data_IF_102415825350
#
_entry.id   IF_102415825350
#
_cell.length_a   1.000
_cell.length_b   1.000
_cell.length_c   1.000
_cell.angle_alpha   90.00
_cell.angle_beta   90.00
_cell.angle_gamma   90.00
#
_symmetry.space_group_name_H-M   'P 1'
#
loop_
_entity.id
_entity.type
_entity.pdbx_description
1 polymer ?
#
# COMPACT_ATOMS: atom_id res chain seq x y z
N UNK A 1 24.05 -9.55 -4.77
CA UNK A 1 25.10 -9.26 -5.36
C UNK A 1 24.45 -7.66 -5.97
N UNK A 2 23.35 -7.86 -6.56
CA UNK A 2 22.98 -6.14 -6.92
C UNK A 2 23.79 -4.86 -5.76
N UNK A 3 23.43 -5.26 -4.14
CA UNK A 3 23.70 -3.97 -3.67
C UNK A 3 25.40 -4.34 -3.30
N UNK A 4 25.85 -4.68 -3.92
CA UNK A 4 27.62 -5.02 -3.41
C UNK A 4 28.07 -3.65 -4.90
N UNK A 5 26.90 -3.93 -6.36
CA UNK A 5 27.53 -3.65 -7.09
C UNK A 5 27.35 -1.99 -7.10
N UNK A 6 26.33 -1.72 -6.43
CA UNK A 6 25.67 -0.49 -6.32
C UNK A 6 26.35 0.36 -5.13
N UNK A 7 26.60 -0.40 -4.10
CA UNK A 7 28.09 0.43 -3.02
C UNK A 7 29.05 0.50 -3.95
N UNK A 8 29.43 -0.40 -4.77
CA UNK A 8 30.76 0.09 -5.10
C UNK A 8 30.63 1.54 -6.42
N UNK A 9 29.24 1.46 -7.24
CA UNK A 9 29.36 2.38 -8.17
C UNK A 9 29.21 3.49 -7.52
N UNK A 10 27.92 3.23 -6.04
CA UNK A 10 28.28 5.14 -5.03
C UNK A 10 29.23 5.55 -5.17
N UNK A 11 30.21 4.41 -4.32
CA UNK A 11 31.60 4.96 -3.81
C UNK A 11 32.56 5.23 -4.92
N UNK A 12 32.59 5.12 -5.88
CA UNK A 12 33.39 5.06 -7.22
C UNK A 12 32.46 6.78 -7.59
N UNK A 13 31.33 6.77 -7.69
CA UNK A 13 30.56 7.93 -8.59
C UNK A 13 31.44 9.18 -7.37
N UNK A 14 31.16 8.70 -6.24
CA UNK A 14 31.08 9.87 -5.43
C UNK A 14 32.69 10.53 -5.48
N UNK A 15 33.47 9.36 -5.39
CA UNK A 15 34.66 10.23 -5.56
C UNK A 15 35.38 10.83 -6.78
N UNK A 16 34.42 10.43 -8.21
CA UNK A 16 34.55 11.15 -9.52
C UNK A 16 33.84 12.48 -9.26
N UNK A 17 32.70 12.30 -8.71
CA UNK A 17 32.41 13.66 -8.61
C UNK A 17 32.85 14.73 -7.70
N UNK A 18 33.68 14.13 -6.49
CA UNK A 18 34.53 14.80 -5.85
C UNK A 18 35.82 15.51 -6.99
N UNK A 19 36.46 14.43 -7.42
CA UNK A 19 37.64 15.07 -8.05
C UNK A 19 37.27 16.21 -9.34
N UNK A 20 35.81 16.11 -9.86
CA UNK A 20 35.41 16.92 -10.83
C UNK A 20 35.07 18.07 -10.48
N UNK A 21 34.82 18.50 -8.99
CA UNK A 21 34.64 19.37 -8.28
C UNK A 21 35.66 20.46 -7.86
N UNK A 22 36.61 19.65 -7.53
CA UNK A 22 37.66 19.89 -6.80
C UNK A 22 38.50 20.60 -7.82
N UNK A 23 38.98 19.66 -8.86
CA UNK A 23 39.90 20.45 -9.72
C UNK A 23 39.50 21.64 -10.38
N UNK A 24 40.50 22.38 -10.47
CA UNK A 24 40.72 24.06 -10.82
C UNK A 24 40.06 23.97 -12.35
N UNK A 25 40.49 23.10 -13.13
CA UNK A 25 40.30 23.07 -14.64
C UNK A 25 39.01 23.07 -15.06
N UNK A 26 38.25 22.17 -14.06
CA UNK A 26 36.44 21.86 -14.26
C UNK A 26 35.35 22.85 -13.76
N UNK A 27 36.31 23.25 -12.55
CA UNK A 27 35.61 24.08 -11.37
C UNK A 27 34.55 25.61 -12.46
N UNK A 28 35.30 25.86 -13.38
CA UNK A 28 34.89 27.20 -13.94
C UNK A 28 33.40 26.60 -14.53
N UNK A 29 33.46 25.63 -15.92
CA UNK A 29 32.29 24.73 -16.22
C UNK A 29 31.24 24.49 -15.51
N UNK A 30 31.55 23.58 -14.27
CA UNK A 30 30.87 23.24 -13.18
C UNK A 30 29.94 24.07 -12.44
N UNK A 31 30.39 24.93 -12.16
CA UNK A 31 29.51 26.70 -11.12
C UNK A 31 29.07 27.32 -12.02
N UNK A 32 29.36 27.43 -13.48
CA UNK A 32 28.24 27.85 -14.41
C UNK A 32 26.96 26.83 -14.67
N UNK A 33 26.99 25.93 -14.45
CA UNK A 33 25.91 24.71 -14.13
C UNK A 33 25.33 24.70 -13.11
N UNK A 34 25.49 25.82 -12.13
CA UNK A 34 24.91 25.34 -10.41
C UNK A 34 22.92 25.37 -10.97
N UNK A 35 22.80 26.67 -11.67
CA UNK A 35 21.16 26.64 -11.17
C UNK A 35 20.12 25.62 -12.02
N UNK A 36 21.16 24.97 -13.01
CA UNK A 36 20.41 23.70 -13.54
C UNK A 36 20.82 22.87 -12.59
N UNK A 37 21.51 22.48 -11.75
CA UNK A 37 22.18 21.22 -10.63
C UNK A 37 20.70 21.34 -9.81
N UNK A 38 20.69 22.99 -9.26
CA UNK A 38 19.58 22.71 -8.11
C UNK A 38 18.10 22.57 -8.71
N UNK A 39 17.68 23.21 -9.95
CA UNK A 39 16.86 23.15 -10.96
C UNK A 39 16.24 21.36 -11.14
N UNK A 40 17.25 20.59 -11.71
CA UNK A 40 17.27 19.07 -11.73
C UNK A 40 17.17 18.34 -10.69
N UNK A 41 17.84 18.98 -9.55
CA UNK A 41 17.42 17.88 -8.62
C UNK A 41 16.38 18.73 -7.19
N UNK A 42 16.10 19.61 -7.03
CA UNK A 42 14.32 20.31 -6.90
C UNK A 42 13.08 19.51 -7.44
N UNK A 43 12.83 19.74 -9.02
CA UNK A 43 12.01 19.37 -9.56
C UNK A 43 11.77 17.97 -9.90
N UNK A 44 13.25 17.09 -9.83
CA UNK A 44 13.59 15.76 -9.74
C UNK A 44 12.92 15.08 -8.57
N UNK A 45 13.24 15.58 -6.95
CA UNK A 45 12.66 14.84 -6.06
C UNK A 45 11.08 14.91 -6.15
N UNK A 46 10.91 16.48 -6.29
CA UNK A 46 9.25 16.58 -6.20
C UNK A 46 8.53 15.63 -7.00
N UNK A 47 8.80 15.48 -8.43
CA UNK A 47 7.89 14.40 -9.54
C UNK A 47 8.55 13.05 -9.55
N UNK A 48 9.94 12.88 -8.44
CA UNK A 48 9.69 11.34 -8.52
C UNK A 48 8.33 10.12 -7.51
N UNK A 49 7.35 11.05 -7.09
CA UNK A 49 6.51 10.28 -6.51
C UNK A 49 5.68 9.94 -7.59
N UNK A 50 5.27 11.02 -8.15
CA UNK A 50 4.49 11.23 -9.67
C UNK A 50 4.73 10.36 -10.66
N UNK A 51 6.48 10.16 -11.23
CA UNK A 51 6.62 9.55 -12.00
C UNK A 51 6.71 7.73 -11.62
N UNK A 52 7.19 7.37 -10.52
CA UNK A 52 6.55 6.29 -9.88
C UNK A 52 5.48 5.62 -10.22
N UNK A 53 4.30 6.34 -9.98
CA UNK A 53 2.82 5.80 -10.16
C UNK A 53 2.51 5.47 -12.05
N UNK A 54 3.55 6.20 -12.44
CA UNK A 54 3.18 5.80 -14.19
C UNK A 54 4.43 5.02 -15.10
N UNK A 55 6.10 5.25 -14.30
CA UNK A 55 6.60 3.97 -15.17
C UNK A 55 7.06 2.99 -14.37
N UNK A 56 6.85 1.62 -15.01
CA UNK A 56 6.76 0.62 -14.83
C UNK A 56 8.26 0.07 -14.48
N UNK A 57 9.18 0.62 -15.46
CA UNK A 57 10.52 0.12 -15.68
C UNK A 57 11.43 0.57 -14.91
N UNK A 58 11.88 -0.59 -13.80
CA UNK A 58 12.83 -0.41 -12.98
C UNK A 58 14.17 0.33 -13.62
N UNK A 59 14.68 -0.03 -14.37
CA UNK A 59 15.94 0.65 -15.17
C UNK A 59 15.92 2.17 -15.25
N UNK A 60 14.54 2.85 -15.49
CA UNK A 60 13.85 4.08 -16.19
C UNK A 60 14.19 4.87 -14.60
N UNK A 61 13.34 4.06 -13.34
CA UNK A 61 13.48 4.75 -12.36
C UNK A 61 14.85 4.76 -12.02
N UNK A 62 16.04 4.08 -12.12
CA UNK A 62 17.20 3.78 -11.52
C UNK A 62 18.22 4.79 -11.80
N UNK A 63 18.00 5.27 -13.16
CA UNK A 63 18.28 6.11 -14.10
C UNK A 63 17.72 7.74 -13.53
N UNK A 64 16.47 7.48 -13.36
CA UNK A 64 16.41 9.10 -12.91
C UNK A 64 16.85 9.41 -11.54
N UNK A 65 16.67 7.91 -10.39
CA UNK A 65 17.43 8.52 -9.26
C UNK A 65 18.69 8.94 -9.10
N UNK A 66 19.43 8.33 -10.36
CA UNK A 66 20.85 8.24 -10.12
C UNK A 66 21.27 9.91 -10.58
N UNK A 67 20.29 10.74 -11.27
CA UNK A 67 20.84 11.48 -12.17
C UNK A 67 20.07 12.67 -11.70
N UNK A 68 19.18 12.52 -10.16
CA UNK A 68 18.89 13.24 -9.16
C UNK A 68 19.98 12.92 -8.23
N UNK A 69 20.93 11.89 -7.79
CA UNK A 69 21.77 11.92 -6.88
C UNK A 69 23.20 12.71 -7.63
N UNK A 70 23.64 12.55 -8.79
CA UNK A 70 24.63 13.39 -9.51
C UNK A 70 24.44 14.65 -9.10
N UNK A 71 22.60 15.15 -9.31
CA UNK A 71 22.88 17.24 -9.67
C UNK A 71 23.43 17.40 -7.53
N UNK A 72 22.52 16.28 -6.56
CA UNK A 72 22.36 16.50 -5.43
C UNK A 72 23.92 16.52 -4.79
N UNK A 73 24.96 15.84 -5.53
CA UNK A 73 26.41 16.19 -5.09
C UNK A 73 27.14 16.84 -6.05
N UNK A 74 26.73 17.22 -6.94
CA UNK A 74 27.44 18.16 -7.62
C UNK A 74 26.95 19.72 -7.12
N UNK A 75 26.08 20.09 -6.66
CA UNK A 75 24.95 21.21 -6.20
C UNK A 75 26.17 20.77 -4.65
N UNK A 76 26.24 20.05 -3.91
CA UNK A 76 27.31 20.51 -2.82
C UNK A 76 28.52 20.97 -2.57
N UNK A 77 28.96 19.81 -3.88
CA UNK A 77 29.95 19.88 -4.23
C UNK A 77 30.70 21.13 -4.82
N UNK A 78 30.11 21.96 -5.42
CA UNK A 78 30.26 23.82 -6.54
C UNK A 78 30.41 24.69 -4.97
N UNK A 79 29.26 24.32 -3.81
CA UNK A 79 29.23 25.13 -3.18
C UNK A 79 30.40 24.67 -1.79
N UNK A 80 31.39 24.05 -2.11
CA UNK A 80 32.72 23.51 -0.98
C UNK A 80 32.65 22.27 -0.36
N UNK A 81 31.81 21.05 -0.81
CA UNK A 81 31.85 20.51 -0.06
C UNK A 81 31.90 20.47 1.70
N UNK A 82 32.35 20.08 2.60
CA UNK A 82 32.36 19.53 3.53
C UNK A 82 32.39 21.11 4.57
N UNK A 83 32.62 22.68 3.95
CA UNK A 83 32.21 23.56 4.09
C UNK A 83 30.93 24.33 3.59
N UNK A 84 30.73 23.52 3.05
CA UNK A 84 29.11 23.89 2.25
C UNK A 84 28.05 24.31 3.35
N UNK A 85 27.74 25.12 2.99
CA UNK A 85 26.39 25.86 3.77
C UNK A 85 25.09 24.25 3.78
N UNK A 86 25.28 23.74 2.68
CA UNK A 86 24.51 22.59 2.49
C UNK A 86 25.06 21.16 2.61
N UNK A 87 25.47 20.84 3.20
CA UNK A 87 26.66 20.26 3.55
C UNK A 87 25.68 19.25 4.38
N UNK A 88 24.30 19.56 5.30
CA UNK A 88 23.31 18.80 5.28
C UNK A 88 22.47 17.75 4.35
N UNK A 89 22.55 18.18 2.93
CA UNK A 89 22.11 17.57 1.82
C UNK A 89 22.75 16.46 1.86
N UNK A 90 23.86 15.75 2.03
CA UNK A 90 24.48 14.45 2.07
C UNK A 90 24.04 13.69 3.06
N UNK A 91 23.47 14.07 4.44
CA UNK A 91 22.54 13.10 5.10
C UNK A 91 21.32 12.97 4.47
N UNK A 92 20.67 13.40 3.79
CA UNK A 92 19.20 13.16 3.31
C UNK A 92 19.77 12.33 1.90
N UNK A 93 21.25 12.82 1.22
CA UNK A 93 21.42 11.56 0.08
C UNK A 93 21.59 10.23 0.87
N UNK A 94 22.25 10.23 1.78
CA UNK A 94 22.34 8.60 2.66
C UNK A 94 21.07 8.34 2.87
N UNK A 95 20.41 8.95 3.96
CA UNK A 95 18.97 8.14 3.74
C UNK A 95 18.07 8.15 2.91
N UNK A 96 18.06 8.43 1.87
CA UNK A 96 17.14 8.51 0.13
C UNK A 96 18.17 7.20 -0.83
N UNK A 97 19.78 6.78 -0.06
CA UNK A 97 20.28 5.70 -0.76
C UNK A 97 19.83 4.66 0.08
N UNK A 98 19.76 4.37 1.56
CA UNK A 98 19.44 3.95 2.56
C UNK A 98 18.13 3.25 2.06
N UNK A 99 17.02 3.68 1.84
CA UNK A 99 15.80 3.71 1.32
C UNK A 99 15.44 2.94 -0.46
N UNK A 100 16.56 3.44 -1.23
CA UNK A 100 16.27 3.30 -2.47
C UNK A 100 17.38 1.81 -2.41
N UNK A 101 18.15 1.64 -2.35
CA UNK A 101 18.97 0.11 -2.19
C UNK A 101 19.18 -0.84 -0.95
N UNK A 102 19.85 -0.29 0.11
CA UNK A 102 20.25 -1.16 1.36
C UNK A 102 21.17 -0.17 2.15
N UNK A 103 21.12 -0.08 3.61
CA UNK A 103 22.25 0.19 4.23
C UNK A 103 23.46 0.07 4.44
N UNK A 104 23.79 -0.95 3.71
CA UNK A 104 25.03 -0.99 2.95
C UNK A 104 25.42 -0.31 2.31
N UNK A 105 25.03 0.09 1.47
CA UNK A 105 24.75 1.39 0.44
C UNK A 105 25.38 2.40 1.13
N UNK A 106 24.49 2.87 2.02
CA UNK A 106 24.80 4.17 2.98
C UNK A 106 25.82 3.89 3.53
N UNK A 107 25.97 3.03 4.09
CA UNK A 107 27.52 2.66 5.30
C UNK A 107 28.88 3.20 4.29
N UNK A 108 28.74 2.64 3.23
CA UNK A 108 29.70 2.63 2.16
C UNK A 108 30.11 3.67 1.55
N UNK A 109 28.84 4.47 1.13
CA UNK A 109 28.58 6.15 0.78
C UNK A 109 29.52 7.34 1.78
N UNK A 110 29.09 6.68 3.17
CA UNK A 110 29.41 8.07 4.25
C UNK A 110 30.78 7.55 4.86
N UNK A 111 31.33 6.30 4.41
CA UNK A 111 32.60 6.08 4.56
C UNK A 111 33.63 6.61 3.62
N UNK A 112 32.97 6.16 2.93
CA UNK A 112 34.21 6.98 1.19
C UNK A 112 34.05 8.84 1.45
N UNK A 113 32.60 9.39 1.90
CA UNK A 113 32.67 10.63 2.03
C UNK A 113 33.51 11.07 3.24
N UNK A 114 34.05 10.45 4.44
CA UNK A 114 34.64 10.62 5.60
C UNK A 114 36.13 10.23 5.15
N UNK A 115 36.13 9.41 4.40
CA UNK A 115 37.84 9.58 3.69
C UNK A 115 37.99 10.42 3.25
N UNK A 116 37.06 11.04 1.83
CA UNK A 116 37.61 12.19 0.97
C UNK A 116 37.58 13.59 1.85
N UNK A 117 37.03 13.59 2.94
CA UNK A 117 36.88 14.90 4.18
C UNK A 117 38.15 15.33 5.16
N UNK A 118 38.56 13.66 5.38
CA UNK A 118 39.55 13.43 6.52
C UNK A 118 40.19 14.49 6.66
N UNK A 119 41.04 14.78 4.75
CA UNK A 119 42.32 15.80 4.47
C UNK A 119 41.61 17.09 4.85
N UNK A 120 40.55 17.88 5.27
CA UNK A 120 40.08 19.14 5.37
C UNK A 120 40.00 19.05 7.09
N UNK A 121 40.22 18.08 7.63
CA UNK A 121 40.13 18.33 8.98
C UNK A 121 40.90 19.48 9.84
N UNK A 122 40.68 19.92 10.82
CA UNK A 122 41.63 21.18 11.44
C UNK A 122 42.10 22.96 10.48
N UNK A 123 41.21 22.50 9.07
CA UNK A 123 41.12 23.58 8.40
C UNK A 123 40.22 25.08 9.13
N UNK A 124 39.57 25.25 9.78
CA UNK A 124 38.87 26.07 10.67
C UNK A 124 39.10 25.74 11.84
N UNK A 125 38.14 24.71 12.62
CA UNK A 125 38.14 24.28 13.95
C UNK A 125 38.28 22.60 13.98
N UNK A 126 39.22 21.86 14.44
CA UNK A 126 39.13 20.64 15.06
C UNK A 126 37.86 20.04 15.87
N UNK A 127 37.58 20.64 16.58
CA UNK A 127 36.33 19.75 17.31
C UNK A 127 34.78 20.10 16.65
N UNK A 128 34.93 20.84 15.93
CA UNK A 128 33.91 21.37 15.31
C UNK A 128 33.85 20.69 14.05
N UNK A 129 34.71 20.53 13.38
CA UNK A 129 35.37 19.52 11.67
C UNK A 129 35.13 17.82 12.49
N UNK A 130 35.24 17.57 13.74
CA UNK A 130 35.17 15.90 14.04
C UNK A 130 33.52 15.64 14.57
N UNK A 131 33.07 16.86 15.41
CA UNK A 131 31.68 16.78 15.60
C UNK A 131 31.37 16.48 14.44
N UNK A 132 31.49 17.37 13.31
CA UNK A 132 30.62 17.13 11.93
C UNK A 132 30.43 15.85 11.32
N UNK A 133 31.86 15.36 11.33
CA UNK A 133 32.21 13.71 10.97
C UNK A 133 31.57 12.90 11.79
N UNK A 134 31.73 12.67 12.84
CA UNK A 134 30.34 12.03 13.12
C UNK A 134 28.93 12.00 13.84
N UNK A 135 28.42 12.96 13.28
CA UNK A 135 27.80 13.20 13.14
C UNK A 135 27.04 12.71 11.54
N UNK A 136 27.86 12.92 10.36
CA UNK A 136 27.19 12.57 9.12
C UNK A 136 27.88 11.19 9.65
N UNK A 137 28.48 10.17 10.39
CA UNK A 137 28.41 8.80 10.28
C UNK A 137 27.30 8.27 11.05
N UNK A 138 26.82 9.07 12.35
CA UNK A 138 25.56 8.69 12.74
C UNK A 138 24.32 8.31 12.23
N UNK A 139 24.52 9.09 10.57
CA UNK A 139 23.36 9.01 10.23
C UNK A 139 22.95 7.65 9.47
N UNK A 140 24.14 6.75 9.75
CA UNK A 140 23.78 4.96 9.38
C UNK A 140 23.11 3.84 10.32
N UNK A 141 23.24 4.13 11.79
CA UNK A 141 22.34 3.22 12.48
C UNK A 141 21.05 3.99 12.24
N UNK A 142 20.80 5.32 12.13
CA UNK A 142 19.21 6.00 12.37
C UNK A 142 18.64 5.22 11.04
N UNK A 143 19.44 5.28 9.60
CA UNK A 143 18.63 4.97 8.40
C UNK A 143 18.31 3.61 8.58
N UNK A 144 19.57 2.67 9.24
CA UNK A 144 19.09 1.16 9.73
C UNK A 144 17.78 1.19 10.29
N UNK A 145 17.70 1.66 11.34
CA UNK A 145 16.20 1.81 12.08
C UNK A 145 15.25 1.93 10.94
N UNK A 146 15.18 3.31 10.54
CA UNK A 146 14.02 3.60 9.74
C UNK A 146 13.40 2.80 8.93
N UNK A 147 14.46 1.91 8.10
CA UNK A 147 14.59 1.50 7.52
C UNK A 147 13.62 -0.23 8.00
N UNK A 148 13.81 -0.84 8.72
CA UNK A 148 13.92 -1.57 9.74
C UNK A 148 12.11 -1.53 10.22
N UNK A 149 11.43 -0.33 10.69
CA UNK A 149 10.72 0.18 11.01
C UNK A 149 9.88 0.32 9.48
N UNK A 150 10.03 0.89 8.54
CA UNK A 150 8.97 0.99 6.97
C UNK A 150 8.94 -0.32 6.65
N UNK A 151 9.87 -1.16 6.88
CA UNK A 151 9.52 -2.90 6.22
C UNK A 151 8.40 -3.04 7.39
N UNK A 152 8.69 -3.49 8.76
CA UNK A 152 7.28 -3.63 9.56
C UNK A 152 6.01 -2.95 9.06
N UNK A 153 6.05 -1.89 8.48
CA UNK A 153 4.42 -0.46 8.41
C UNK A 153 4.39 -1.20 7.15
N UNK A 154 5.02 -1.99 6.19
CA UNK A 154 4.59 -2.14 4.92
C UNK A 154 3.88 -3.66 4.93
N UNK A 155 4.70 -4.23 6.28
CA UNK A 155 3.96 -5.95 6.40
C UNK A 155 2.74 -5.70 7.01
N UNK A 156 2.68 -5.02 7.96
CA UNK A 156 1.35 -4.86 8.84
C UNK A 156 0.28 -4.34 7.98
N UNK A 157 0.71 -3.32 6.78
CA UNK A 157 -0.42 -2.77 5.55
C UNK A 157 -0.66 -3.98 4.86
N UNK A 158 0.23 -4.72 4.75
CA UNK A 158 -0.44 -6.17 3.60
C UNK A 158 -1.16 -6.90 4.01
N UNK A 159 -0.67 -7.52 5.72
CA UNK A 159 -1.46 -8.06 6.10
C UNK A 159 -2.87 -7.71 6.52
N UNK A 160 -3.09 -5.92 6.85
CA UNK A 160 -4.47 -5.69 6.59
C UNK A 160 -5.31 -5.75 5.74
N UNK A 161 -4.52 -5.66 4.20
CA UNK A 161 -5.29 -5.66 3.04
C UNK A 161 -5.50 -7.27 2.93
N UNK A 162 -5.11 -7.98 3.06
CA UNK A 162 -6.02 -9.85 3.22
C UNK A 162 -6.79 -10.48 4.01
N UNK A 163 -6.75 -9.59 5.22
CA UNK A 163 -7.57 -9.91 6.09
C UNK A 163 -9.41 -9.20 5.41
N UNK A 164 -8.99 -8.01 5.11
CA UNK A 164 -9.96 -7.40 4.67
C UNK A 164 -10.67 -7.98 3.46
N UNK A 165 -9.94 -8.57 2.59
CA UNK A 165 -10.13 -9.44 1.06
C UNK A 165 -10.46 -10.62 2.13
N UNK A 166 -10.38 -11.10 2.69
CA UNK A 166 -11.46 -12.29 3.61
C UNK A 166 -12.61 -12.08 4.08
N UNK A 167 -12.41 -11.06 4.72
CA UNK A 167 -13.72 -10.16 5.04
C UNK A 167 -14.68 -10.51 4.34
N UNK A 168 -14.43 -9.66 2.32
CA UNK A 168 -15.29 -9.72 1.89
C UNK A 168 -16.13 -10.76 0.95
N UNK A 169 -15.00 -11.70 0.64
CA UNK A 169 -15.20 -13.21 0.27
C UNK A 169 -16.04 -13.80 1.32
N UNK A 170 -15.85 -13.85 2.42
CA UNK A 170 -16.75 -14.22 3.55
C UNK A 170 -18.61 -13.60 3.41
N UNK A 171 -18.21 -12.17 3.32
CA UNK A 171 -19.54 -11.74 3.36
C UNK A 171 -20.57 -12.11 2.27
N UNK A 172 -19.92 -12.14 1.05
CA UNK A 172 -20.08 -12.33 -0.39
C UNK A 172 -20.85 -13.96 0.14
N UNK A 173 -19.92 -14.73 0.34
CA UNK A 173 -20.25 -16.12 0.55
C UNK A 173 -21.93 -16.22 1.53
N UNK A 174 -21.86 -15.64 2.67
CA UNK A 174 -23.04 -15.67 3.82
C UNK A 174 -24.02 -14.57 3.02
N UNK A 175 -24.31 -13.71 2.12
CA UNK A 175 -25.25 -13.00 1.43
C UNK A 175 -25.86 -14.21 0.14
N UNK A 176 -25.17 -15.13 -0.37
CA UNK A 176 -25.63 -15.89 -1.68
C UNK A 176 -26.17 -17.40 -0.87
N UNK A 177 -25.61 -17.39 -0.26
CA UNK A 177 -26.37 -18.63 0.54
C UNK A 177 -27.56 -18.52 1.63
N UNK A 178 -27.76 -16.98 2.06
CA UNK A 178 -29.23 -16.58 2.44
C UNK A 178 -29.92 -16.28 1.26
N UNK A 179 -29.67 -15.62 0.02
CA UNK A 179 -30.68 -15.45 -1.12
C UNK A 179 -30.94 -17.07 -1.25
N UNK A 180 -29.93 -17.79 -1.72
CA UNK A 180 -30.56 -19.11 -2.06
C UNK A 180 -31.28 -19.38 -1.59
N UNK A 181 -31.27 -19.70 0.17
CA UNK A 181 -32.59 -20.30 1.20
C UNK A 181 -33.71 -19.47 0.74
N UNK A 182 -33.55 -18.06 0.62
CA UNK A 182 -35.22 -17.29 0.67
C UNK A 182 -35.35 -17.40 -0.70
N UNK A 183 -34.73 -17.61 -2.08
CA UNK A 183 -35.39 -18.35 -3.12
C UNK A 183 -36.17 -19.30 -2.98
N UNK A 184 -35.24 -20.49 -2.50
CA UNK A 184 -36.05 -21.54 -2.31
C UNK A 184 -37.33 -21.95 -1.85
N UNK A 185 -37.11 -20.99 -0.61
CA UNK A 185 -38.19 -20.55 0.48
C UNK A 185 -39.29 -20.17 -0.64
N UNK A 186 -39.24 -19.11 -1.08
CA UNK A 186 -40.05 -17.90 -1.72
C UNK A 186 -41.04 -19.39 -2.58
N UNK A 187 -39.96 -19.82 -3.61
CA UNK A 187 -40.26 -20.72 -4.35
C UNK A 187 -41.44 -22.11 -4.08
N UNK A 188 -40.99 -22.70 -2.83
CA UNK A 188 -41.80 -23.58 -2.31
C UNK A 188 -43.34 -22.95 -1.31
N UNK A 189 -43.47 -21.61 -1.36
CA UNK A 189 -44.88 -21.10 -0.95
C UNK A 189 -45.25 -20.70 -2.10
N UNK A 190 -44.83 -20.10 -3.47
CA UNK A 190 -45.98 -19.89 -4.37
C UNK A 190 -46.77 -21.26 -4.56
N UNK A 191 -46.36 -22.17 -4.62
CA UNK A 191 -47.12 -23.30 -5.33
C UNK A 191 -48.47 -23.56 -4.29
N UNK A 192 -48.42 -23.67 -3.09
CA UNK A 192 -49.62 -23.97 -2.24
C UNK A 192 -50.51 -22.58 -2.40
N UNK A 193 -49.62 -21.21 -2.41
CA UNK A 193 -50.42 -20.08 -2.40
C UNK A 193 -51.31 -19.81 -3.70
N UNK A 194 -51.11 -20.20 -4.59
CA UNK A 194 -51.72 -20.49 -6.20
C UNK A 194 -52.23 -21.37 -6.11
N UNK A 195 -52.58 -22.83 -5.58
CA UNK A 195 -53.21 -23.61 -5.59
C UNK A 195 -54.70 -23.37 -4.54
N UNK A 196 -54.48 -22.75 -3.60
CA UNK A 196 -55.13 -21.96 -2.32
C UNK A 196 -56.32 -21.06 -3.21
N UNK A 197 -55.39 -20.03 -4.31
CA UNK A 197 -56.09 -19.98 -4.60
C UNK A 197 -57.35 -19.72 -6.40
N UNK A 198 -56.44 -20.91 -6.96
CA UNK A 198 -57.36 -21.76 -7.78
C UNK A 198 -58.37 -22.22 -7.40
N UNK A 199 -58.52 -22.80 -6.21
CA UNK A 199 -59.44 -23.63 -5.98
C UNK A 199 -60.61 -22.64 -4.72
N UNK A 200 -60.53 -21.47 -4.48
CA UNK A 200 -61.04 -20.40 -4.05
C UNK A 200 -61.85 -20.00 -5.04
N UNK A 201 -61.47 -19.68 -6.20
CA UNK A 201 -62.12 -19.58 -7.28
C UNK A 201 -62.80 -20.34 -8.08
N UNK A 202 -62.54 -21.69 -7.64
CA UNK A 202 -63.34 -22.78 -8.30
C UNK A 202 -64.57 -22.90 -7.21
N UNK A 203 -64.24 -23.15 -6.05
CA UNK A 203 -65.41 -22.78 -4.79
C UNK A 203 -66.04 -21.64 -5.09
N UNK A 204 -66.05 -20.44 -5.58
CA UNK A 204 -67.00 -19.07 -5.96
C UNK A 204 -67.82 -19.23 -7.21
N UNK A 205 -67.60 -20.38 -8.32
CA UNK A 205 -68.00 -20.32 -9.05
C UNK A 205 -69.32 -22.05 -8.98
N UNK A 206 -69.21 -22.84 -8.40
CA UNK A 206 -69.69 -23.67 -7.96
C UNK A 206 -71.32 -23.58 -7.14
N UNK A 207 -72.35 -23.79 -7.46
CA UNK A 207 -73.65 -23.87 -6.72
C UNK A 207 -73.98 -25.23 -5.77
N UNK A 208 -72.96 -26.31 -5.92
CA UNK A 208 -73.27 -27.61 -5.54
C UNK A 208 -72.27 -27.37 -3.80
N UNK A 209 -72.95 -27.29 -2.96
CA UNK A 209 -72.19 -26.90 -1.41
C UNK A 209 -71.60 -28.18 -1.13
N UNK A 210 -71.50 -29.45 -1.35
CA UNK A 210 -70.64 -30.63 -0.96
C UNK A 210 -69.14 -30.09 -2.24
N UNK A 211 -69.16 -29.55 -2.93
CA UNK A 211 -67.70 -29.53 -3.70
C UNK A 211 -67.16 -28.43 -3.24
N UNK A 212 -68.03 -26.68 -2.93
CA UNK A 212 -67.79 -25.94 -2.27
C UNK A 212 -66.81 -26.20 -1.11
N UNK A 213 -67.46 -27.13 -0.23
CA UNK A 213 -67.16 -27.17 0.94
C UNK A 213 -65.05 -28.11 1.15
N UNK A 214 -66.02 -28.61 0.10
CA UNK A 214 -64.30 -29.70 -0.46
C UNK A 214 -63.23 -28.72 -0.54
N UNK A 215 -62.92 -28.25 -1.56
CA UNK A 215 -62.52 -26.94 -1.74
C UNK A 215 -62.01 -25.93 -0.92
N UNK A 216 -63.27 -25.51 0.11
CA UNK A 216 -62.63 -24.96 1.47
C UNK A 216 -61.42 -25.75 2.53
N UNK A 217 -61.69 -27.01 2.75
CA UNK A 217 -61.09 -27.78 3.84
C UNK A 217 -59.45 -28.33 3.10
N UNK A 218 -59.62 -28.18 1.01
CA UNK A 218 -58.44 -28.07 0.52
C UNK A 218 -57.39 -26.98 1.07
N UNK A 219 -58.61 -25.70 0.90
CA UNK A 219 -57.62 -24.42 0.88
C UNK A 219 -56.83 -24.41 2.56
N UNK A 220 -57.84 -24.80 3.42
CA UNK A 220 -57.43 -24.95 4.89
C UNK A 220 -55.96 -25.49 5.03
N UNK A 221 -56.43 -26.87 4.80
CA UNK A 221 -54.74 -27.96 4.76
C UNK A 221 -53.77 -27.41 3.81
N UNK A 222 -53.44 -26.27 2.73
CA UNK A 222 -52.62 -25.99 1.77
C UNK A 222 -52.24 -24.79 2.72
N UNK A 223 -53.13 -23.59 3.73
CA UNK A 223 -52.90 -22.72 4.63
C UNK A 223 -51.92 -23.33 5.85
N UNK A 224 -52.30 -24.51 6.28
CA UNK A 224 -51.66 -24.75 7.50
C UNK A 224 -50.05 -25.40 6.54
N UNK A 225 -50.24 -26.31 5.41
CA UNK A 225 -48.75 -26.53 5.11
C UNK A 225 -47.85 -25.43 4.81
N UNK A 226 -48.74 -24.41 4.36
CA UNK A 226 -47.89 -22.97 4.31
C UNK A 226 -47.24 -22.58 5.40
N UNK A 227 -47.97 -22.12 6.43
CA UNK A 227 -47.90 -21.92 8.33
C UNK A 227 -46.44 -22.87 8.58
N UNK A 228 -46.67 -23.86 8.39
CA UNK A 228 -45.53 -24.93 8.98
C UNK A 228 -44.35 -24.47 7.99
N UNK A 229 -44.36 -24.69 6.94
CA UNK A 229 -42.92 -24.00 5.75
C UNK A 229 -42.86 -22.87 5.92
N UNK A 230 -43.46 -21.30 6.47
CA UNK A 230 -42.86 -20.81 7.32
C UNK A 230 -41.92 -20.39 8.09
N UNK A 231 -43.07 -21.41 9.87
CA UNK A 231 -42.31 -21.83 10.48
C UNK A 231 -40.64 -22.58 10.99
N UNK A 232 -40.79 -23.54 10.07
CA UNK A 232 -39.75 -24.33 9.37
C UNK A 232 -38.32 -22.84 9.37
N UNK A 233 -39.12 -22.16 7.98
CA UNK A 233 -37.75 -21.60 7.55
C UNK A 233 -37.55 -20.72 8.65
N UNK A 234 -38.26 -20.14 9.64
CA UNK A 234 -38.09 -18.92 10.31
C UNK A 234 -36.59 -19.89 11.76
N UNK A 235 -37.58 -21.13 11.73
CA UNK A 235 -36.21 -21.74 12.93
C UNK A 235 -34.98 -21.92 12.78
N UNK A 236 -34.83 -22.44 11.02
CA UNK A 236 -33.78 -22.54 10.40
C UNK A 236 -33.01 -21.32 9.89
N UNK A 237 -32.73 -20.33 10.24
CA UNK A 237 -32.93 -18.86 9.74
C UNK A 237 -32.21 -18.67 10.82
N UNK A 238 -33.69 -18.17 11.91
CA UNK A 238 -33.05 -17.39 13.24
C UNK A 238 -33.06 -18.30 14.68
N UNK A 239 -33.37 -19.83 14.45
CA UNK A 239 -33.32 -20.25 15.59
C UNK A 239 -34.08 -20.51 16.34
N UNK A 240 -34.97 -19.79 15.96
CA UNK A 240 -36.33 -19.60 16.77
C UNK A 240 -37.63 -19.51 16.46
N UNK A 241 -38.23 -19.88 16.94
CA UNK A 241 -39.61 -20.05 16.33
C UNK A 241 -40.63 -18.70 16.91
N UNK A 242 -41.04 -18.30 15.98
CA UNK A 242 -41.55 -16.87 16.47
C UNK A 242 -42.89 -16.88 16.52
N UNK A 243 -43.80 -17.96 15.76
CA UNK A 243 -45.21 -17.65 15.72
C UNK A 243 -45.59 -18.82 16.97
N UNK A 244 -46.63 -17.96 17.71
CA UNK A 244 -47.44 -18.40 18.56
C UNK A 244 -48.62 -19.36 18.35
N UNK A 245 -48.12 -20.32 17.27
CA UNK A 245 -49.75 -21.09 16.76
C UNK A 245 -50.07 -22.18 17.82
N UNK A 246 -49.90 -22.40 18.69
CA UNK A 246 -50.10 -23.42 19.84
C UNK A 246 -51.23 -23.06 21.14
N UNK A 247 -52.01 -22.63 20.66
CA UNK A 247 -53.30 -22.97 21.75
C UNK A 247 -54.51 -23.31 20.83
#
# INVERSE_FOLDING_TARGET
>A
MQNRIAAILVSILTIAIFLVTVAPQTRGYINSMFVLYIVVASVGLLYYPVIRKHVSSERVLSLYGLVIFVCLMLWVGVTGWFFSPFFYILYLVAIVLAFMYSPFVTFAFTITLLGLFAPNIGSIDTTIDIITMLSLFSVVPLTYFLQKEYLRLKENEKKVLILDDEKRILKNKVDEVLLNKVIKFSAQLRQPVNDMRQLALVAQRHKDPSKVSKAFHQIIKLGEESLNRIEEFEEKVTGINLVHTKK
#
